data_IF_347429080681
#
_entry.id   IF_347429080681
#
_cell.length_a   1.000
_cell.length_b   1.000
_cell.length_c   1.000
_cell.angle_alpha   90.00
_cell.angle_beta   90.00
_cell.angle_gamma   90.00
#
_symmetry.space_group_name_H-M   'P 1'
#
loop_
_entity.id
_entity.type
_entity.pdbx_description
1 polymer ?
#
# COMPACT_ATOMS: atom_id res chain seq x y z
N UNK A 1 6.26 6.58 10.44
CA UNK A 1 5.12 5.59 10.08
C UNK A 1 5.11 4.93 11.82
N UNK A 2 6.22 4.44 12.55
CA UNK A 2 5.91 3.76 13.64
C UNK A 2 5.05 4.38 14.33
N UNK A 3 5.04 5.69 14.45
CA UNK A 3 4.20 6.36 15.71
C UNK A 3 2.72 6.73 14.87
N UNK A 4 2.02 6.40 13.89
CA UNK A 4 1.21 6.57 13.02
C UNK A 4 0.27 5.72 13.31
N UNK A 5 -0.77 6.28 13.60
CA UNK A 5 -1.77 5.44 14.06
C UNK A 5 -2.79 4.47 12.64
N UNK A 6 -2.58 5.28 11.62
CA UNK A 6 -3.47 4.85 10.47
C UNK A 6 -3.18 5.49 9.05
N UNK A 7 -2.47 4.86 8.28
CA UNK A 7 -2.14 5.30 6.73
C UNK A 7 -3.39 4.68 6.07
N UNK A 8 -3.53 6.15 4.71
CA UNK A 8 -4.47 5.91 3.85
C UNK A 8 -3.75 6.06 2.58
N UNK A 9 -3.50 4.88 2.27
CA UNK A 9 -3.14 4.79 0.31
C UNK A 9 -3.81 4.79 -0.37
N UNK A 10 -3.37 5.90 -1.30
CA UNK A 10 -4.45 5.76 -2.33
C UNK A 10 -3.69 5.51 -3.64
N UNK A 11 -4.14 4.60 -4.54
CA UNK A 11 -3.51 4.47 -5.70
C UNK A 11 -1.91 4.23 -5.89
N UNK A 12 -1.49 4.24 -4.86
CA UNK A 12 0.47 4.12 -5.12
C UNK A 12 0.04 2.54 -4.39
N UNK A 13 1.47 1.90 -5.45
CA UNK A 13 2.04 0.47 -5.43
C UNK A 13 3.62 0.43 -4.96
N UNK A 14 4.35 0.62 -5.76
CA UNK A 14 5.87 0.58 -6.27
C UNK A 14 7.03 0.99 -4.53
N UNK A 15 5.72 3.01 -4.52
CA UNK A 15 6.41 3.46 -3.60
C UNK A 15 6.06 2.98 -2.47
N UNK A 16 5.85 2.02 -1.84
CA UNK A 16 5.22 1.61 -0.20
C UNK A 16 5.82 0.53 -0.58
N UNK A 17 6.48 -0.39 -1.66
CA UNK A 17 6.46 -2.04 -1.53
C UNK A 17 7.60 -2.34 -0.21
N UNK A 18 7.62 -3.16 0.18
CA UNK A 18 8.84 -3.41 1.43
C UNK A 18 9.58 -4.05 0.64
N UNK A 19 9.15 -5.01 -0.25
CA UNK A 19 10.09 -5.41 -1.27
C UNK A 19 11.20 -4.78 -1.81
N UNK A 20 11.47 -3.45 -1.67
CA UNK A 20 12.60 -2.78 -1.92
C UNK A 20 14.01 -2.82 -1.05
N UNK A 21 13.30 -3.66 -0.05
CA UNK A 21 14.44 -3.15 1.16
C UNK A 21 15.12 -4.86 1.30
N UNK A 22 14.24 -6.02 0.38
CA UNK A 22 14.30 -7.27 1.43
C UNK A 22 14.81 -8.08 -0.28
N UNK A 23 13.97 -7.73 -1.35
CA UNK A 23 13.87 -8.21 -2.97
C UNK A 23 15.37 -8.08 -3.71
N UNK A 24 16.38 -8.53 -3.81
CA UNK A 24 17.60 -8.87 -4.36
C UNK A 24 17.17 -8.98 -5.71
N UNK A 25 18.01 -8.46 -6.89
CA UNK A 25 17.49 -8.67 -7.89
C UNK A 25 16.62 -8.50 -8.83
N UNK A 26 15.32 -7.85 -8.08
CA UNK A 26 14.28 -7.38 -8.42
C UNK A 26 14.32 -5.83 -8.84
N UNK A 27 13.29 -5.11 -9.84
CA UNK A 27 14.16 -3.95 -10.15
C UNK A 27 13.97 -2.22 -9.43
N UNK A 28 13.50 -3.16 -8.13
CA UNK A 28 12.84 -2.18 -6.81
C UNK A 28 13.79 -2.17 -5.77
N UNK A 29 14.47 -3.06 -6.02
CA UNK A 29 15.38 -3.44 -5.27
C UNK A 29 16.49 -2.12 -4.54
N UNK A 30 16.66 -1.67 -3.65
CA UNK A 30 17.46 -0.01 -3.22
C UNK A 30 16.65 0.60 -3.60
N UNK A 31 15.37 1.01 -4.45
CA UNK A 31 14.77 2.30 -4.30
C UNK A 31 14.24 2.43 -2.63
N UNK A 32 14.61 4.17 -2.43
CA UNK A 32 14.04 4.66 -1.06
C UNK A 32 12.41 4.06 -1.41
N UNK A 33 11.78 3.94 -0.59
CA UNK A 33 10.41 3.59 0.20
C UNK A 33 9.87 4.10 0.99
N UNK A 34 8.22 4.51 1.08
CA UNK A 34 7.74 5.07 2.31
C UNK A 34 7.36 3.71 3.19
N UNK A 35 7.95 3.88 4.54
CA UNK A 35 7.47 2.53 5.40
C UNK A 35 6.20 2.38 6.08
N UNK A 36 5.36 2.63 4.94
CA UNK A 36 4.17 2.32 5.26
C UNK A 36 3.38 0.86 6.26
N UNK A 37 4.26 0.23 6.10
CA UNK A 37 4.03 -1.34 6.84
C UNK A 37 4.43 -0.82 8.47
N UNK A 38 5.61 0.04 8.57
CA UNK A 38 5.37 0.53 10.01
C UNK A 38 3.99 1.17 10.88
N UNK A 39 3.42 1.37 9.89
CA UNK A 39 1.87 2.24 10.75
C UNK A 39 1.32 1.09 11.69
N UNK A 40 0.20 1.36 12.89
CA UNK A 40 -0.81 0.53 13.23
C UNK A 40 -1.40 -0.36 12.36
N UNK A 41 -2.58 0.53 11.56
CA UNK A 41 -3.16 0.48 10.68
C UNK A 41 -2.70 0.93 9.36
N UNK A 42 -3.58 0.35 7.95
CA UNK A 42 -3.40 0.62 6.74
C UNK A 42 -4.55 0.22 6.18
N UNK A 43 -5.31 1.42 5.30
CA UNK A 43 -5.93 0.90 4.77
C UNK A 43 -5.48 1.36 2.90
N UNK A 44 -5.34 0.61 2.20
CA UNK A 44 -5.06 0.60 0.76
C UNK A 44 -6.56 0.78 -0.23
N UNK A 45 -6.57 1.92 -0.76
CA UNK A 45 -7.59 2.28 -2.16
C UNK A 45 -7.15 1.65 -3.32
N UNK A 46 -7.06 0.51 -3.79
CA UNK A 46 -6.37 0.88 -5.29
C UNK A 46 -7.22 -0.58 -5.89
N UNK A 47 -6.99 -0.65 -7.14
CA UNK A 47 -8.02 -1.25 -8.42
C UNK A 47 -8.06 -2.65 -8.43
N UNK A 48 -6.85 -3.61 -8.13
CA UNK A 48 -6.70 -4.78 -7.65
C UNK A 48 -4.94 -5.06 -7.10
N UNK A 49 -4.96 -6.37 -6.81
CA UNK A 49 -4.03 -6.33 -6.31
C UNK A 49 -2.65 -7.02 -7.27
N UNK A 50 -2.64 -6.54 -8.47
CA UNK A 50 -1.91 -6.73 -9.49
C UNK A 50 -0.68 -5.49 -8.98
N UNK A 51 0.68 -6.19 -9.26
CA UNK A 51 2.18 -5.30 -8.83
C UNK A 51 1.81 -3.86 -9.97
N UNK A 52 2.73 -2.91 -8.97
CA UNK A 52 3.09 -1.75 -10.17
C UNK A 52 3.51 -1.46 -11.05
N UNK A 53 4.04 -0.46 -11.73
CA UNK A 53 4.76 -0.27 -12.81
C UNK A 53 6.18 -1.34 -12.98
N UNK A 54 7.09 -1.78 -12.02
CA UNK A 54 7.89 -2.51 -11.47
C UNK A 54 7.94 -3.98 -11.35
N UNK A 55 6.10 -4.18 -11.82
CA UNK A 55 5.99 -5.50 -11.93
C UNK A 55 6.15 -6.94 -10.67
N UNK A 56 6.85 -6.13 -9.69
CA UNK A 56 7.23 -6.84 -8.26
C UNK A 56 5.56 -6.74 -7.54
N UNK A 57 5.43 -8.17 -6.94
CA UNK A 57 4.30 -8.62 -5.99
C UNK A 57 4.44 -7.44 -4.59
N UNK A 58 3.38 -6.63 -4.31
CA UNK A 58 3.59 -6.31 -2.91
C UNK A 58 3.14 -6.71 -1.81
N UNK A 59 4.08 -7.33 -0.92
CA UNK A 59 4.22 -7.82 0.75
C UNK A 59 3.17 -7.36 1.34
N UNK A 60 2.68 -5.79 1.56
CA UNK A 60 1.91 -5.21 2.16
C UNK A 60 0.40 -5.26 1.87
N UNK A 61 -0.31 -6.50 0.93
CA UNK A 61 -1.06 -6.59 0.24
C UNK A 61 -1.51 -7.54 1.29
N UNK A 62 -0.68 -8.60 2.01
CA UNK A 62 -1.21 -9.67 2.77
C UNK A 62 -0.78 -9.21 4.19
N UNK A 63 -0.68 -8.69 4.75
CA UNK A 63 -0.23 -7.96 6.24
C UNK A 63 -1.85 -7.95 6.80
N UNK A 64 -1.52 -8.21 8.24
CA UNK A 64 -3.23 -8.60 8.70
C UNK A 64 -3.45 -6.91 9.34
N UNK A 65 -2.49 -6.21 9.36
CA UNK A 65 -2.97 -4.56 9.53
C UNK A 65 -3.37 -4.09 8.61
N UNK A 66 -3.44 -4.35 7.54
CA UNK A 66 -4.05 -3.87 6.02
C UNK A 66 -5.42 -4.39 5.91
N UNK A 67 -6.19 -3.19 5.37
CA UNK A 67 -7.83 -3.05 5.08
C UNK A 67 -7.61 -2.76 3.54
N UNK A 68 -7.93 -3.57 2.65
CA UNK A 68 -8.42 -3.59 0.75
C UNK A 68 -9.12 -3.18 0.82
N UNK A 69 -9.11 -1.59 -0.10
CA UNK A 69 -10.54 -1.04 -0.61
C UNK A 69 -10.17 -1.38 -2.27
N UNK A 70 -11.00 -2.61 -2.53
CA UNK A 70 -10.18 -2.99 -4.19
C UNK A 70 -11.62 -2.05 -5.21
N UNK A 71 -11.11 -1.34 -6.06
CA UNK A 71 -11.68 -0.57 -6.70
C UNK A 71 -11.46 0.48 -7.38
N UNK A 72 -12.21 1.31 -7.66
CA UNK A 72 -11.72 2.89 -7.91
C UNK A 72 -11.71 3.42 -7.04
N UNK A 73 -10.65 4.46 -6.90
CA UNK A 73 -9.94 5.29 -5.66
C UNK A 73 -10.83 6.14 -5.10
N UNK A 74 -11.42 6.40 -6.12
CA UNK A 74 -12.26 7.90 -6.21
C UNK A 74 -13.20 7.36 -4.83
N UNK A 75 -14.51 6.25 -5.63
CA UNK A 75 -14.96 5.45 -5.02
C UNK A 75 -14.86 5.17 -3.85
N UNK A 76 -13.72 4.64 -3.63
CA UNK A 76 -13.04 4.11 -1.80
C UNK A 76 -13.10 5.07 -1.14
N UNK A 77 -12.48 6.43 -1.80
CA UNK A 77 -12.40 7.42 -0.74
C UNK A 77 -13.80 8.06 -0.59
N UNK A 78 -14.69 7.98 -1.41
CA UNK A 78 -16.47 8.28 -1.10
C UNK A 78 -16.81 7.23 -0.12
N UNK A 79 -16.70 5.98 -0.28
CA UNK A 79 -17.17 5.49 0.86
C UNK A 79 -16.50 6.17 2.73
N UNK A 80 -15.52 6.00 2.55
CA UNK A 80 -14.38 6.72 3.66
C UNK A 80 -15.22 8.13 4.58
N UNK A 81 -15.52 8.84 3.23
CA UNK A 81 -15.99 10.08 3.46
C UNK A 81 -17.11 10.30 3.95
N UNK A 82 -18.49 9.76 3.59
CA UNK A 82 -19.67 9.28 3.83
C UNK A 82 -19.78 9.00 5.76
N UNK A 83 -20.35 10.66 5.80
CA UNK A 83 -21.44 10.54 7.39
C UNK A 83 -22.19 10.29 7.68
N UNK A 84 -22.55 9.35 8.54
CA UNK A 84 -23.80 8.66 9.26
C UNK A 84 -24.67 10.39 9.50
#
# INVERSE_FOLDING_TARGET
FAECDLVIVVGANDVINPAANTAEGTPIYGMPVLDAEKAKNIIICNFDLKPGYAGVPNPLYSQSNVILLLGDAKESLEILLQKD
#
